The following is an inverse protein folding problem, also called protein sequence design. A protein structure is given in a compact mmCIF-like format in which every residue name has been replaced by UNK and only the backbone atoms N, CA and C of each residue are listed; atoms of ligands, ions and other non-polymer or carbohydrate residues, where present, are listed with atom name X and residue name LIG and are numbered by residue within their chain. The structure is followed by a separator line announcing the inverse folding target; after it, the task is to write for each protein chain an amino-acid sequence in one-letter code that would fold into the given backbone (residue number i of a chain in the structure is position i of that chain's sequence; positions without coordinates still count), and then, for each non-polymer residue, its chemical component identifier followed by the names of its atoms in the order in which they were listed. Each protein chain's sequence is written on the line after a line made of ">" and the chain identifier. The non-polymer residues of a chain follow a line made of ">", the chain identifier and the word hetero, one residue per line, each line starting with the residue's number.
data_IF_522082350052
#
_entry.id   IF_522082350052
#
_cell.length_a   1.000
_cell.length_b   1.000
_cell.length_c   1.000
_cell.angle_alpha   90.00
_cell.angle_beta   90.00
_cell.angle_gamma   90.00
#
_symmetry.space_group_name_H-M   'P 1'
#
loop_
_entity.id
_entity.type
_entity.pdbx_description
1 polymer ?
#
# COMPACT_ATOMS: atom_id res chain seq x y z
N UNK A 1 -23.74 2.42 -3.10
CA UNK A 1 -22.85 2.75 -2.26
C UNK A 1 -22.99 2.26 -1.00
N UNK A 2 -22.38 1.31 -0.54
CA UNK A 2 -22.29 1.07 1.10
C UNK A 2 -21.32 2.52 1.83
N UNK A 3 -21.98 2.96 2.44
CA UNK A 3 -20.96 3.91 3.23
C UNK A 3 -20.74 2.90 4.08
N UNK A 4 -20.03 2.40 4.81
CA UNK A 4 -19.09 1.80 6.20
C UNK A 4 -19.25 3.00 6.99
N UNK A 5 -20.31 2.61 8.25
CA UNK A 5 -20.40 3.63 8.84
C UNK A 5 -19.41 4.18 9.66
N UNK A 6 -18.66 5.33 9.89
CA UNK A 6 -17.50 5.86 10.87
C UNK A 6 -17.68 5.39 11.93
N UNK A 7 -18.63 5.17 12.76
CA UNK A 7 -18.78 5.03 14.20
C UNK A 7 -18.53 3.34 14.08
N UNK A 8 -18.83 2.82 13.04
CA UNK A 8 -18.39 1.27 13.16
C UNK A 8 -17.17 0.82 13.25
N UNK A 9 -16.74 1.48 12.16
CA UNK A 9 -14.99 1.73 11.84
C UNK A 9 -14.56 2.22 13.05
N UNK A 10 -14.40 3.00 14.04
CA UNK A 10 -14.20 4.08 14.87
C UNK A 10 -14.25 3.10 16.18
N UNK A 11 -15.52 2.31 16.67
CA UNK A 11 -15.58 1.45 17.68
C UNK A 11 -15.13 0.33 17.55
N UNK A 12 -14.85 -0.50 16.72
CA UNK A 12 -13.59 -2.01 16.64
C UNK A 12 -12.17 -1.78 16.80
N UNK A 13 -11.95 -0.15 16.82
CA UNK A 13 -10.98 0.14 16.52
C UNK A 13 -10.11 0.46 17.90
N UNK A 14 -10.60 0.64 18.51
CA UNK A 14 -10.14 1.57 19.92
C UNK A 14 -9.81 3.13 19.99
N UNK A 15 -10.49 3.41 19.49
CA UNK A 15 -9.86 4.74 19.60
C UNK A 15 -9.64 5.53 20.34
N UNK A 16 -9.87 4.81 22.31
CA UNK A 16 -9.84 5.80 23.08
C UNK A 16 -8.29 6.34 23.41
N UNK A 17 -7.42 6.00 22.54
CA UNK A 17 -5.90 6.35 23.08
C UNK A 17 -5.87 7.96 21.89
N UNK A 18 -6.85 8.25 21.10
CA UNK A 18 -6.46 9.75 20.20
C UNK A 18 -7.48 10.04 20.37
N UNK A 19 -7.11 11.44 21.01
CA UNK A 19 -8.50 12.34 21.03
C UNK A 19 -9.32 12.50 19.96
N UNK A 20 -10.72 11.95 19.74
CA UNK A 20 -11.17 12.44 18.38
C UNK A 20 -11.37 13.68 17.74
N UNK A 21 -10.25 14.46 17.89
CA UNK A 21 -10.28 15.95 17.16
C UNK A 21 -9.02 15.86 16.14
N UNK A 22 -8.43 14.99 16.15
CA UNK A 22 -7.28 14.85 15.54
C UNK A 22 -7.99 14.34 13.83
N UNK A 23 -8.55 13.25 13.96
CA UNK A 23 -9.70 12.69 12.61
C UNK A 23 -10.86 13.48 12.44
N UNK A 24 -10.32 14.49 10.60
CA UNK A 24 -11.49 15.47 10.53
C UNK A 24 -12.74 14.16 9.76
N UNK A 25 -12.22 13.43 8.82
CA UNK A 25 -12.72 12.91 7.99
C UNK A 25 -12.20 11.41 7.13
N UNK A 26 -13.31 10.86 6.68
CA UNK A 26 -12.90 9.56 6.42
C UNK A 26 -13.33 9.19 5.09
N UNK A 27 -12.74 8.43 3.87
CA UNK A 27 -13.76 8.26 3.39
C UNK A 27 -13.08 6.62 2.58
N UNK A 28 -13.76 5.76 1.83
CA UNK A 28 -13.85 4.67 1.09
C UNK A 28 -13.14 4.66 -0.31
N UNK A 29 -12.48 4.09 -0.90
CA UNK A 29 -12.12 4.16 -1.94
C UNK A 29 -12.31 2.48 -2.62
N UNK A 30 -13.36 1.67 -3.11
CA UNK A 30 -13.41 0.04 -3.58
C UNK A 30 -12.57 0.20 -5.29
N UNK A 31 -11.76 -0.15 -5.52
CA UNK A 31 -11.03 -0.63 -6.57
C UNK A 31 -11.55 -2.06 -7.22
N UNK A 32 -12.27 -2.28 -7.91
CA UNK A 32 -12.70 -3.32 -8.36
C UNK A 32 -11.07 -4.31 -9.52
N UNK A 33 -10.21 -4.30 -9.74
CA UNK A 33 -9.43 -4.50 -10.10
C UNK A 33 -8.15 -3.53 -10.02
N UNK A 34 -7.02 -3.18 -8.95
CA UNK A 34 -5.92 -2.09 -8.87
C UNK A 34 -5.61 -1.97 -10.39
N UNK A 35 -4.78 -2.83 -10.91
CA UNK A 35 -4.08 -2.77 -12.39
C UNK A 35 -5.37 -2.08 -13.44
N UNK A 36 -6.28 -1.52 -13.17
CA UNK A 36 -7.15 -1.37 -14.52
C UNK A 36 -6.45 0.03 -14.73
N UNK A 37 -6.78 0.95 -13.51
CA UNK A 37 -6.55 2.26 -13.44
C UNK A 37 -4.99 2.79 -14.04
N UNK A 38 -5.11 3.92 -15.29
CA UNK A 38 -4.19 4.16 -15.60
C UNK A 38 -4.16 5.88 -14.28
N UNK A 39 -2.85 6.26 -14.59
CA UNK A 39 -2.58 7.45 -13.52
C UNK A 39 -3.51 8.80 -13.77
N UNK A 40 -3.93 8.73 -14.86
CA UNK A 40 -4.93 10.20 -15.00
C UNK A 40 -6.27 9.88 -15.13
N UNK A 41 -6.76 8.54 -14.54
CA UNK A 41 -8.04 8.06 -14.38
C UNK A 41 -8.03 8.05 -12.79
N UNK A 42 -7.03 7.19 -12.52
CA UNK A 42 -6.92 7.05 -10.73
C UNK A 42 -6.87 9.06 -10.08
N UNK A 43 -6.20 9.75 -10.92
CA UNK A 43 -6.16 11.13 -10.49
C UNK A 43 -7.81 11.41 -10.29
N UNK A 44 -8.52 11.43 -11.21
CA UNK A 44 -9.97 11.59 -11.53
C UNK A 44 -10.37 11.26 -9.57
N UNK A 45 -10.24 9.94 -9.81
CA UNK A 45 -11.14 9.43 -8.56
C UNK A 45 -10.75 9.53 -7.33
N UNK A 46 -9.73 10.36 -7.11
CA UNK A 46 -9.47 10.47 -5.78
C UNK A 46 -8.95 12.24 -5.50
N UNK A 47 -9.60 12.64 -7.32
CA UNK A 47 -9.93 14.37 -6.65
C UNK A 47 -10.52 15.03 -5.76
N UNK A 48 -11.59 14.12 -5.09
CA UNK A 48 -12.43 14.52 -4.23
C UNK A 48 -11.44 15.39 -2.80
N UNK A 49 -10.40 14.32 -3.09
CA UNK A 49 -9.24 14.10 -1.65
C UNK A 49 -7.68 14.97 -2.10
N UNK A 50 -8.35 16.00 -2.90
CA UNK A 50 -7.04 16.87 -3.01
C UNK A 50 -6.22 17.20 -2.40
N UNK A 51 -6.92 18.18 -0.91
CA UNK A 51 -6.07 18.88 0.11
C UNK A 51 -6.11 18.22 1.17
N UNK A 52 -6.47 16.99 1.33
CA UNK A 52 -6.54 15.83 2.51
C UNK A 52 -4.98 15.49 2.32
N UNK A 53 -4.29 15.15 4.21
CA UNK A 53 -3.54 15.20 4.26
C UNK A 53 -3.92 14.08 5.27
N UNK A 54 -3.31 13.10 5.81
CA UNK A 54 -3.39 12.28 6.28
C UNK A 54 -2.96 10.60 5.89
N UNK A 55 -4.00 9.39 6.68
CA UNK A 55 -3.42 8.00 6.07
C UNK A 55 -4.24 7.26 5.08
N UNK A 56 -3.60 6.61 4.36
CA UNK A 56 -4.57 5.95 3.51
C UNK A 56 -3.59 4.09 4.12
N UNK A 57 -5.07 3.26 3.83
CA UNK A 57 -4.49 2.15 3.86
C UNK A 57 -5.42 0.83 2.88
N UNK A 58 -4.30 -0.08 2.24
CA UNK A 58 -4.74 -0.79 1.12
C UNK A 58 -5.04 -2.04 1.92
N UNK A 59 -6.25 -2.50 1.36
CA UNK A 59 -7.21 -3.60 1.84
C UNK A 59 -7.59 -4.40 0.53
N UNK A 60 -7.25 -6.08 0.91
CA UNK A 60 -8.33 -6.82 0.35
C UNK A 60 -8.81 -7.60 1.34
N UNK A 61 -10.11 -7.61 1.35
CA UNK A 61 -10.97 -8.89 2.35
C UNK A 61 -11.20 -8.27 3.43
N UNK A 62 -10.54 -7.48 4.16
CA UNK A 62 -10.53 -6.98 5.40
C UNK A 62 -8.88 -7.04 6.00
N UNK A 63 -8.09 -7.60 5.18
CA UNK A 63 -6.70 -7.62 5.64
C UNK A 63 -5.49 -6.71 5.23
N UNK A 64 -5.11 -6.10 5.66
CA UNK A 64 -4.30 -4.71 5.71
C UNK A 64 -3.37 -5.46 4.85
N UNK A 65 -3.16 -4.54 3.92
CA UNK A 65 -2.30 -4.65 2.76
C UNK A 65 -0.86 -4.17 3.42
N UNK A 66 -1.16 -2.42 2.85
CA UNK A 66 0.13 -1.73 3.56
C UNK A 66 -0.83 0.02 4.07
N UNK A 67 0.08 0.26 5.08
CA UNK A 67 -0.51 1.18 5.55
C UNK A 67 0.63 2.25 5.28
N UNK A 68 0.39 4.02 4.89
CA UNK A 68 1.36 4.94 4.60
C UNK A 68 0.45 6.20 4.80
N UNK A 69 1.45 7.11 4.88
CA UNK A 69 1.06 8.74 5.49
C UNK A 69 1.48 9.68 3.64
N UNK A 70 0.74 10.48 3.96
CA UNK A 70 0.87 11.68 2.91
C UNK A 70 0.28 13.52 3.15
N UNK A 71 1.35 13.90 3.40
CA UNK A 71 1.04 15.56 3.39
C UNK A 71 0.13 15.99 2.22
N UNK A 72 0.01 14.95 1.44
CA UNK A 72 -1.03 15.50 0.28
C UNK A 72 -1.54 14.28 -0.36
N UNK A 73 -2.45 13.35 0.52
CA UNK A 73 -3.15 11.84 -0.10
C UNK A 73 -2.98 11.66 -1.31
N UNK A 74 -3.76 12.70 -2.18
CA UNK A 74 -4.04 12.41 -3.63
C UNK A 74 -2.44 12.56 -4.44
N UNK A 75 -1.41 13.12 -3.98
CA UNK A 75 -0.41 13.19 -4.94
C UNK A 75 0.31 11.45 -4.52
N UNK A 76 0.08 11.30 -3.44
CA UNK A 76 1.06 9.94 -2.72
C UNK A 76 0.41 9.00 -3.65
N UNK A 77 -1.14 9.04 -3.70
CA UNK A 77 -1.72 7.78 -4.36
C UNK A 77 -1.54 7.89 -5.88
N UNK A 78 -1.51 9.04 -6.09
CA UNK A 78 -1.25 9.36 -7.83
C UNK A 78 0.08 8.58 -7.98
N UNK A 79 1.44 9.03 -7.16
CA UNK A 79 2.60 8.05 -7.28
C UNK A 79 2.64 7.03 -7.38
N UNK A 80 1.80 6.31 -6.33
CA UNK A 80 1.94 4.94 -6.16
C UNK A 80 0.95 3.88 -7.53
N UNK A 81 0.05 5.05 -8.10
CA UNK A 81 -0.77 4.42 -9.79
C UNK A 81 0.53 4.70 -10.85
N UNK A 82 1.10 5.46 -10.90
CA UNK A 82 2.47 5.78 -11.98
C UNK A 82 3.80 5.03 -11.64
N UNK A 83 3.95 4.21 -10.02
CA UNK A 83 4.83 3.17 -10.31
C UNK A 83 4.41 2.14 -10.35
N UNK A 84 3.15 1.64 -10.06
CA UNK A 84 2.17 0.34 -10.25
C UNK A 84 2.15 0.19 -12.07
N UNK A 85 2.14 1.21 -12.78
CA UNK A 85 2.12 1.29 -14.03
C UNK A 85 3.57 1.81 -15.20
N UNK A 86 4.49 1.48 -14.26
CA UNK A 86 5.97 1.65 -14.72
C UNK A 86 6.10 3.21 -15.32
N UNK A 87 5.28 3.83 -15.09
CA UNK A 87 5.03 5.49 -15.61
C UNK A 87 5.70 6.34 -14.63
N UNK A 88 6.85 5.82 -13.71
CA UNK A 88 7.53 6.79 -12.81
C UNK A 88 9.07 6.57 -12.82
N UNK A 89 9.92 7.31 -12.73
CA UNK A 89 11.28 6.74 -13.18
C UNK A 89 12.06 6.02 -12.22
N UNK A 90 11.72 5.80 -10.72
CA UNK A 90 12.30 4.72 -10.22
C UNK A 90 11.39 3.90 -9.22
N UNK A 91 11.14 2.72 -9.18
CA UNK A 91 10.42 2.52 -8.27
C UNK A 91 10.87 1.32 -7.29
N UNK A 92 10.42 1.26 -6.11
CA UNK A 92 11.23 0.08 -5.22
C UNK A 92 10.60 -1.67 -5.62
N UNK A 93 11.59 -2.35 -6.03
CA UNK A 93 11.05 -3.80 -6.93
C UNK A 93 10.26 -4.28 -5.88
N UNK A 94 10.20 -4.45 -4.82
CA UNK A 94 9.17 -5.13 -4.13
C UNK A 94 7.74 -4.36 -4.16
N UNK A 95 7.88 -3.25 -4.19
CA UNK A 95 6.60 -2.18 -4.44
C UNK A 95 5.93 -2.51 -5.59
N UNK A 96 6.95 -3.03 -7.10
CA UNK A 96 6.44 -3.13 -8.25
C UNK A 96 5.67 -4.45 -8.51
N UNK A 97 6.94 -5.59 -7.82
CA UNK A 97 5.78 -7.15 -7.68
C UNK A 97 4.99 -7.54 -6.58
N UNK A 98 4.62 -6.61 -6.00
CA UNK A 98 3.49 -6.61 -4.87
C UNK A 98 2.02 -6.30 -5.37
N UNK A 99 2.43 -4.87 -5.90
CA UNK A 99 1.32 -4.40 -6.27
C UNK A 99 0.73 -4.39 -7.87
N UNK A 100 1.48 -4.64 -8.85
CA UNK A 100 1.74 -4.85 -10.04
C UNK A 100 1.38 -6.47 -10.54
N UNK A 101 2.17 -7.38 -9.67
CA UNK A 101 2.07 -8.29 -10.11
C UNK A 101 0.99 -9.56 -9.17
N UNK A 102 1.58 -9.21 -7.94
CA UNK A 102 0.61 -10.00 -7.12
C UNK A 102 -1.06 -9.68 -6.74
N UNK A 103 -0.98 -8.37 -6.88
CA UNK A 103 -2.02 -8.04 -6.24
C UNK A 103 -3.07 -7.28 -7.85
N UNK A 104 -2.79 -7.49 -8.96
CA UNK A 104 -3.07 -6.79 -9.87
C UNK A 104 -4.56 -7.14 -10.53
N UNK A 105 -5.12 -8.08 -10.22
CA UNK A 105 -6.52 -8.90 -10.50
C UNK A 105 -7.08 -9.13 -8.83
N UNK A 106 -6.74 -8.06 -8.11
CA UNK A 106 -7.55 -8.60 -6.92
C UNK A 106 -8.85 -6.64 -6.80
N UNK A 107 -9.30 -7.02 -5.45
CA UNK A 107 -10.40 -6.07 -5.59
C UNK A 107 -9.80 -5.33 -4.35
N UNK A 108 -9.26 -4.66 -4.42
CA UNK A 108 -9.18 -3.47 -3.52
C UNK A 108 -9.25 -2.53 -2.68
N UNK A 109 -9.42 -2.51 -1.16
CA UNK A 109 -10.30 -0.76 -1.05
C UNK A 109 -9.08 0.08 -0.09
N UNK A 110 -9.32 0.92 -0.46
CA UNK A 110 -8.46 2.09 -0.04
C UNK A 110 -8.92 2.75 1.05
N UNK A 111 -8.67 2.72 2.05
CA UNK A 111 -9.20 4.09 3.36
C UNK A 111 -8.70 4.75 3.12
N UNK A 112 -8.96 5.62 3.42
CA UNK A 112 -8.50 7.21 3.45
C UNK A 112 -8.66 7.98 4.43
N UNK A 113 -7.74 8.37 5.92
CA UNK A 113 -8.21 9.25 6.70
C UNK A 113 -7.74 10.65 6.64
N UNK A 114 -8.39 11.74 6.84
CA UNK A 114 -7.85 12.97 7.03
C UNK A 114 -7.68 13.64 8.38
N UNK A 115 -6.41 13.99 8.68
CA UNK A 115 -5.48 14.35 9.18
C UNK A 115 -4.45 15.46 8.75
N UNK A 116 -4.95 16.07 9.56
CA UNK A 116 -4.19 17.61 9.40
C UNK A 116 -2.76 18.16 9.99
N UNK A 117 -3.11 17.27 11.09
CA UNK A 117 -1.74 17.74 12.20
C UNK A 117 -0.55 16.41 12.18
N UNK A 118 0.62 16.59 11.75
CA UNK A 118 1.69 15.83 11.21
C UNK A 118 2.35 14.77 12.36
N UNK A 119 1.92 14.93 13.71
CA UNK A 119 2.82 14.19 14.28
C UNK A 119 1.55 13.56 15.25
N UNK A 120 0.09 13.63 15.23
CA UNK A 120 -1.13 12.53 15.00
C UNK A 120 -0.68 12.05 13.63
N UNK A 121 -0.27 12.25 12.47
CA UNK A 121 -0.18 11.39 11.36
C UNK A 121 0.70 10.22 11.51
N UNK A 122 1.93 10.72 12.13
CA UNK A 122 3.23 9.56 12.76
C UNK A 122 2.75 8.97 13.53
N UNK A 123 2.12 9.06 14.35
CA UNK A 123 1.84 8.10 16.06
C UNK A 123 0.78 7.21 15.45
N UNK A 124 -0.14 7.74 14.71
CA UNK A 124 -1.26 6.76 14.13
C UNK A 124 -1.05 5.55 13.21
N UNK A 125 -0.14 6.17 11.94
CA UNK A 125 0.55 5.51 10.41
C UNK A 125 1.47 4.23 11.89
N UNK A 126 2.34 4.65 12.79
CA UNK A 126 2.91 3.77 13.11
C UNK A 126 1.85 2.66 14.15
N UNK A 127 0.67 3.40 14.76
CA UNK A 127 0.06 2.68 15.53
C UNK A 127 -0.71 1.69 14.54
N UNK A 128 -1.21 1.87 13.40
CA UNK A 128 -1.74 0.92 12.15
C UNK A 128 -0.80 0.00 11.95
N UNK A 129 0.31 0.14 11.73
CA UNK A 129 1.44 -0.67 11.45
C UNK A 129 2.21 -1.43 12.31
N UNK A 130 2.25 -1.08 13.78
CA UNK A 130 2.10 -2.14 14.71
C UNK A 130 0.91 -3.20 15.11
N UNK A 131 -0.17 -2.45 14.87
CA UNK A 131 -1.51 -3.27 15.28
C UNK A 131 -1.68 -4.06 14.09
N UNK A 132 -1.21 -3.96 12.85
CA UNK A 132 -1.80 -4.49 11.52
C UNK A 132 -1.08 -5.70 11.15
N UNK A 133 0.35 -5.09 11.15
CA UNK A 133 1.35 -5.68 10.63
C UNK A 133 1.59 -6.03 9.39
N UNK A 134 1.36 -4.71 8.54
CA UNK A 134 0.99 -4.57 6.82
C UNK A 134 1.24 -5.87 6.51
N UNK A 135 0.67 -6.65 5.40
CA UNK A 135 1.10 -8.01 4.53
C UNK A 135 2.29 -7.66 3.73
N UNK A 136 1.91 -6.27 2.97
CA UNK A 136 3.37 -6.28 2.55
C UNK A 136 4.38 -5.40 3.43
N UNK A 137 4.98 -5.49 4.30
CA UNK A 137 5.90 -5.32 5.63
C UNK A 137 6.22 -6.84 5.76
N UNK A 138 5.57 -7.74 5.99
CA UNK A 138 5.81 -9.03 6.50
C UNK A 138 6.37 -9.49 5.30
N UNK A 139 5.90 -9.59 3.90
CA UNK A 139 6.43 -10.18 3.19
C UNK A 139 7.94 -8.96 2.11
N UNK A 140 7.78 -8.06 2.11
CA UNK A 140 9.21 -7.29 2.10
C UNK A 140 9.79 -7.52 2.86
N UNK A 141 9.97 -8.11 3.79
CA UNK A 141 11.08 -8.45 5.31
C UNK A 141 11.71 -9.85 5.00
N UNK A 142 10.63 -10.81 4.56
CA UNK A 142 11.11 -12.10 4.04
C UNK A 142 11.97 -11.76 2.65
N UNK A 143 11.23 -11.17 1.72
CA UNK A 143 12.05 -11.08 0.35
C UNK A 143 13.35 -10.50 0.62
N UNK A 144 13.64 -9.21 1.66
CA UNK A 144 15.01 -8.36 1.80
C UNK A 144 15.77 -9.56 2.58
N UNK A 145 15.35 -10.92 3.08
CA UNK A 145 16.04 -11.75 3.86
C UNK A 145 17.06 -12.96 2.79
N UNK A 146 15.77 -13.11 1.92
CA UNK A 146 15.75 -14.17 0.47
C UNK A 146 16.86 -13.27 -0.77
N UNK A 147 16.73 -12.35 -0.41
CA UNK A 147 17.98 -11.41 -1.28
C UNK A 147 18.93 -11.31 -0.44
N UNK A 148 19.27 -11.42 0.61
CA UNK A 148 21.02 -11.32 1.34
C UNK A 148 21.21 -12.61 1.00
N UNK A 149 20.28 -13.68 1.28
CA UNK A 149 20.34 -15.38 1.22
C UNK A 149 21.03 -15.79 0.16
N UNK A 150 21.14 -14.74 -0.90
CA UNK A 150 21.30 -15.05 -2.45
C UNK A 150 22.57 -13.93 -2.85
N UNK A 151 22.97 -13.70 -1.57
CA UNK A 151 24.02 -12.46 -1.59
C UNK A 151 24.14 -11.20 -2.22
N UNK A 152 22.66 -10.91 -2.08
CA UNK A 152 22.28 -9.37 -2.82
C UNK A 152 21.87 -8.54 -1.66
N UNK A 153 23.02 -7.41 -1.35
CA UNK A 153 23.24 -6.54 -0.21
C UNK A 153 22.09 -5.23 -0.22
N UNK A 154 21.52 -5.42 -1.35
CA UNK A 154 20.66 -3.88 -1.16
C UNK A 154 19.59 -4.16 -0.66
N UNK A 155 19.32 -3.77 0.64
CA UNK A 155 17.97 -3.33 1.18
C UNK A 155 16.83 -2.43 0.08
N UNK A 156 15.91 -3.65 -0.39
CA UNK A 156 14.78 -2.65 -1.51
C UNK A 156 15.23 -1.97 -2.52
N UNK A 157 16.17 -2.87 -3.34
CA UNK A 157 16.68 -1.50 -4.64
C UNK A 157 15.44 -0.94 -5.55
N UNK A 158 15.66 0.32 -5.81
CA UNK A 158 15.29 1.11 -6.57
C UNK A 158 15.38 0.74 -7.94
N UNK A 159 14.98 0.43 -8.39
CA UNK A 159 15.57 0.21 -10.36
C UNK A 159 14.96 1.07 -11.11
N UNK A 160 15.87 1.79 -12.01
CA UNK A 160 15.28 2.89 -13.34
C UNK A 160 14.21 1.71 -13.87
N UNK A 161 13.19 1.94 -14.48
CA UNK A 161 12.22 1.34 -15.15
C UNK A 161 12.76 0.84 -16.46
N UNK A 162 13.47 1.48 -17.13
CA UNK A 162 14.25 1.46 -18.64
C UNK A 162 15.06 0.01 -18.32
N UNK A 163 15.55 -0.14 -17.19
CA UNK A 163 16.42 -1.43 -16.97
C UNK A 163 15.39 -2.81 -16.51
N UNK A 164 14.05 -2.66 -16.32
CA UNK A 164 12.70 -3.79 -16.19
C UNK A 164 12.75 -4.77 -17.54
N UNK A 165 13.32 -4.10 -18.83
CA UNK A 165 13.05 -4.87 -19.96
C UNK A 165 13.51 -5.97 -20.32
N UNK A 166 15.00 -6.28 -19.77
CA UNK A 166 15.81 -7.23 -20.65
C UNK A 166 15.42 -8.69 -19.77
N UNK A 167 15.05 -8.63 -18.59
CA UNK A 167 14.50 -9.63 -17.84
C UNK A 167 13.55 -9.23 -17.19
N UNK A 168 12.23 -9.26 -16.46
CA UNK A 168 12.41 -9.63 -15.22
C UNK A 168 13.65 -9.80 -13.99
N UNK A 169 14.09 -8.68 -13.92
CA UNK A 169 15.38 -8.83 -12.99
C UNK A 169 15.70 -10.14 -12.14
N UNK A 170 16.53 -11.43 -12.82
CA UNK A 170 15.66 -12.73 -12.62
C UNK A 170 15.58 -12.91 -11.10
N UNK A 171 16.85 -13.15 -10.51
CA UNK A 171 17.12 -13.48 -9.13
C UNK A 171 16.13 -12.29 -8.40
N UNK A 172 15.81 -11.44 -8.27
CA UNK A 172 15.04 -10.41 -7.67
C UNK A 172 13.29 -11.10 -7.81
N UNK A 173 13.12 -11.06 -8.95
CA UNK A 173 12.19 -11.90 -9.17
C UNK A 173 11.38 -13.41 -8.98
N UNK A 174 12.32 -14.07 -8.85
CA UNK A 174 12.65 -15.36 -8.48
C UNK A 174 12.18 -15.68 -6.75
N UNK A 175 13.28 -14.28 -5.86
CA UNK A 175 13.40 -14.57 -4.82
C UNK A 175 11.70 -14.06 -3.81
N UNK A 176 11.05 -13.10 -5.41
CA UNK A 176 9.72 -12.39 -5.37
C UNK A 176 8.56 -13.84 -4.76
N UNK A 177 8.67 -14.89 -6.23
CA UNK A 177 7.90 -15.61 -6.18
C UNK A 177 7.99 -16.94 -5.53
N UNK A 178 9.20 -16.94 -4.68
CA UNK A 178 9.89 -17.77 -3.61
C UNK A 178 8.72 -17.18 -2.50
N UNK A 179 8.79 -16.13 -2.39
CA UNK A 179 8.12 -15.93 -0.90
C UNK A 179 6.71 -15.76 -1.10
N UNK A 180 6.20 -15.49 -2.09
CA UNK A 180 4.72 -15.27 -2.17
C UNK A 180 4.16 -16.63 -2.42
N UNK A 181 4.97 -17.82 -3.00
CA UNK A 181 4.28 -19.21 -2.90
C UNK A 181 4.29 -19.59 -1.31
N UNK A 182 5.35 -19.44 -0.68
CA UNK A 182 5.01 -19.31 0.81
C UNK A 182 4.14 -18.87 1.27
N UNK A 183 3.84 -17.93 0.82
CA UNK A 183 2.43 -17.06 1.41
C UNK A 183 1.12 -17.58 1.12
N UNK A 184 1.56 -18.11 -0.06
CA UNK A 184 -0.20 -18.59 -0.72
C UNK A 184 -0.75 -19.46 -0.13
N UNK A 185 0.37 -20.14 0.75
CA UNK A 185 -0.31 -21.45 1.77
C UNK A 185 -0.88 -21.71 2.58
N UNK A 186 -0.60 -19.89 2.92
CA UNK A 186 -1.30 -19.46 4.32
C UNK A 186 -2.80 -18.57 4.27
N UNK A 187 -2.70 -18.38 3.04
CA UNK A 187 -3.75 -17.42 2.32
C UNK A 187 -5.38 -19.07 2.33
N UNK A 188 -4.31 -19.67 1.66
CA UNK A 188 -5.76 -20.81 1.23
C UNK A 188 -5.91 -21.86 2.49
N UNK A 189 -5.31 -21.54 3.99
CA UNK A 189 -5.82 -22.41 5.09
C UNK A 189 -6.69 -21.46 6.12
#
# INVERSE_FOLDING_TARGET
>A
MKIFDKDSFLKENHYDIFEKDCVLDFAKLSLENLGQYGPSEFKTLIEPYKNWKGLYIYSVEGRVLYVGKGNTIKNRLVTHQREIKLEHKSCPIFWLFYFHTFLKDDKVDIYIINIEDEEGRIVLESFYQHKYQSHFDILKNEFDKKLRSKGINKVSPRIPLNSLQDHQASKFYECFLEVIENDKLSFAA
#
